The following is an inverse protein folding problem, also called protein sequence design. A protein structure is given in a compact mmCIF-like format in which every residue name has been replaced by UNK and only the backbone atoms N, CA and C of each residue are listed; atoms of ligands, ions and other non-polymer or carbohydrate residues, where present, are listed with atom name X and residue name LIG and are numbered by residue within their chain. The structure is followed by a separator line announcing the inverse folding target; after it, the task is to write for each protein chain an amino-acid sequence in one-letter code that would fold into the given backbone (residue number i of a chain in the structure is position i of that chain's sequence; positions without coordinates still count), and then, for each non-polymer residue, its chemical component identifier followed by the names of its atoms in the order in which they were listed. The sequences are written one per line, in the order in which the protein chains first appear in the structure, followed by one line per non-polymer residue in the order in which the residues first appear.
data_IF_238049578513
#
_entry.id   IF_238049578513
#
_cell.length_a   1.000
_cell.length_b   1.000
_cell.length_c   1.000
_cell.angle_alpha   90.00
_cell.angle_beta   90.00
_cell.angle_gamma   90.00
#
_symmetry.space_group_name_H-M   'P 1'
#
loop_
_entity.id
_entity.type
_entity.pdbx_description
1 polymer ?
#
# COMPACT_ATOMS: atom_id res chain seq x y z
N UNK A 1 34.11 23.93 29.89
CA UNK A 1 32.86 23.55 29.98
C UNK A 1 31.82 23.27 28.81
N UNK A 2 32.30 22.97 27.80
CA UNK A 2 31.45 22.97 26.71
C UNK A 2 30.33 22.22 26.88
N UNK A 3 29.13 22.75 26.83
CA UNK A 3 28.03 22.33 26.87
C UNK A 3 27.86 21.72 25.16
N UNK A 4 27.15 19.94 25.93
CA UNK A 4 27.25 19.46 24.89
C UNK A 4 25.63 19.36 24.08
N UNK A 5 25.62 20.45 22.42
CA UNK A 5 24.22 20.35 21.58
C UNK A 5 23.89 19.15 21.77
N UNK A 6 22.34 19.50 22.02
CA UNK A 6 22.00 17.80 21.98
C UNK A 6 21.58 17.53 20.41
N UNK A 7 21.12 16.35 20.23
CA UNK A 7 20.75 15.87 18.86
C UNK A 7 20.11 16.34 18.23
N UNK A 8 20.08 17.43 17.45
CA UNK A 8 19.23 18.13 16.58
C UNK A 8 17.61 17.14 15.97
N UNK A 9 16.83 17.49 16.62
CA UNK A 9 15.45 16.27 16.43
C UNK A 9 15.35 16.62 14.87
N UNK A 10 16.04 15.95 13.70
CA UNK A 10 15.01 15.57 12.79
C UNK A 10 15.24 16.43 11.51
N UNK A 11 15.19 16.18 10.34
CA UNK A 11 15.08 16.88 9.26
C UNK A 11 14.08 16.41 8.98
N UNK A 12 12.96 15.66 9.14
CA UNK A 12 11.86 14.67 8.64
C UNK A 12 10.99 15.27 9.63
N UNK A 13 10.15 15.86 9.17
CA UNK A 13 8.75 16.32 9.75
C UNK A 13 7.42 15.13 8.93
N UNK A 14 6.60 14.67 10.14
CA UNK A 14 5.04 14.03 9.30
C UNK A 14 4.16 15.42 8.94
N UNK A 15 3.91 14.78 7.86
CA UNK A 15 2.81 15.65 7.09
C UNK A 15 1.63 15.71 7.16
N UNK A 16 0.92 14.41 7.36
CA UNK A 16 -0.15 13.86 7.42
C UNK A 16 -0.71 12.20 7.67
N UNK A 17 -2.17 12.04 8.09
CA UNK A 17 -2.23 10.83 7.87
C UNK A 17 -2.62 10.17 6.79
N UNK A 18 -2.91 9.22 6.27
CA UNK A 18 -3.00 8.51 4.78
C UNK A 18 -4.30 7.64 4.96
N UNK A 19 -5.07 7.83 4.19
CA UNK A 19 -6.34 6.89 3.81
C UNK A 19 -5.63 5.54 3.39
N UNK A 20 -5.20 4.18 3.94
CA UNK A 20 -4.75 3.12 3.42
C UNK A 20 -6.10 2.60 2.40
N UNK A 21 -6.84 2.56 2.87
CA UNK A 21 -7.81 1.86 1.52
C UNK A 21 -7.98 2.32 0.46
N UNK A 22 -7.80 3.77 0.32
CA UNK A 22 -7.84 5.10 -1.29
C UNK A 22 -6.30 4.42 -1.68
N UNK A 23 -4.97 4.40 -0.47
CA UNK A 23 -3.81 3.45 -1.33
C UNK A 23 -3.63 2.26 -2.15
N UNK A 24 -4.40 1.37 -1.38
CA UNK A 24 -4.95 0.01 -1.58
C UNK A 24 -5.44 -0.11 -2.95
N UNK A 25 -6.56 0.62 -3.08
CA UNK A 25 -7.22 0.90 -4.47
C UNK A 25 -6.89 1.32 -5.25
N UNK A 26 -6.32 2.45 -5.28
CA UNK A 26 -5.03 3.12 -6.36
C UNK A 26 -4.11 1.94 -6.82
N UNK A 27 -3.45 1.10 -5.44
CA UNK A 27 -2.39 -0.29 -6.36
C UNK A 27 -3.06 -1.16 -6.87
N UNK A 28 -4.17 -1.13 -6.08
CA UNK A 28 -5.19 -2.85 -7.29
C UNK A 28 -5.56 -1.81 -8.80
N UNK A 29 -5.80 -0.96 -9.09
CA UNK A 29 -5.91 -0.56 -10.19
C UNK A 29 -4.52 0.06 -11.00
N UNK A 30 -3.29 -0.04 -10.32
CA UNK A 30 -2.42 0.18 -10.93
C UNK A 30 -1.72 -1.09 -11.89
N UNK A 31 -1.34 -0.38 -13.39
CA UNK A 31 -0.82 -1.79 -14.46
C UNK A 31 0.54 -2.08 -13.81
N UNK A 32 0.84 -3.23 -14.13
CA UNK A 32 1.69 -4.58 -13.39
C UNK A 32 1.96 -4.75 -14.80
N UNK A 33 3.07 -5.12 -15.32
CA UNK A 33 3.68 -5.46 -16.48
C UNK A 33 5.39 -6.11 -16.20
N UNK A 34 6.01 -7.15 -16.74
CA UNK A 34 7.56 -7.27 -16.99
C UNK A 34 8.04 -5.91 -17.73
N UNK A 35 8.76 -5.41 -17.56
CA UNK A 35 9.49 -4.60 -18.20
C UNK A 35 11.31 -4.70 -18.38
N UNK A 36 11.83 -4.05 -18.98
CA UNK A 36 13.57 -4.36 -18.91
C UNK A 36 13.72 -2.47 -19.09
N UNK A 37 14.92 -1.81 -18.51
CA UNK A 37 15.55 -1.24 -19.47
C UNK A 37 16.31 -1.46 -20.57
N UNK A 38 15.92 -0.30 -21.90
CA UNK A 38 16.71 -0.47 -22.88
C UNK A 38 18.02 -1.23 -23.07
N UNK A 39 19.03 -0.31 -21.98
CA UNK A 39 20.20 -1.15 -22.07
C UNK A 39 20.85 -2.39 -21.04
N UNK A 40 19.31 -2.95 -20.50
CA UNK A 40 20.04 -4.28 -20.18
C UNK A 40 20.32 -5.17 -20.85
N UNK A 41 20.30 -6.30 -20.43
CA UNK A 41 20.69 -8.04 -21.38
C UNK A 41 19.46 -8.14 -21.81
N UNK A 42 19.12 -8.85 -22.58
CA UNK A 42 17.84 -9.61 -22.77
C UNK A 42 17.21 -10.02 -22.02
N UNK A 43 17.65 -10.79 -21.46
CA UNK A 43 17.35 -11.73 -20.31
C UNK A 43 16.80 -11.17 -19.39
N UNK A 44 17.32 -10.07 -18.75
CA UNK A 44 16.53 -9.30 -17.55
C UNK A 44 15.69 -8.88 -17.63
N UNK A 45 14.41 -9.40 -16.46
CA UNK A 45 13.03 -9.12 -16.24
C UNK A 45 12.84 -8.25 -14.75
N UNK A 46 12.43 -7.46 -14.72
CA UNK A 46 11.47 -6.38 -13.51
C UNK A 46 10.09 -6.70 -13.75
N UNK A 47 9.83 -6.35 -12.31
CA UNK A 47 8.30 -6.74 -12.03
C UNK A 47 8.05 -5.42 -11.18
N UNK A 48 6.65 -4.90 -12.22
CA UNK A 48 6.43 -3.71 -11.48
C UNK A 48 5.72 -3.12 -12.08
N UNK A 49 5.15 -1.34 -11.96
CA UNK A 49 4.55 -0.55 -12.64
C UNK A 49 5.71 0.18 -13.19
N UNK A 50 5.13 1.02 -14.63
CA UNK A 50 6.02 1.90 -14.76
C UNK A 50 6.23 3.56 -14.45
N UNK A 51 7.11 3.64 -14.44
CA UNK A 51 7.29 5.19 -13.32
C UNK A 51 6.33 6.24 -13.64
N UNK A 52 5.88 6.35 -15.09
CA UNK A 52 5.13 7.08 -15.70
C UNK A 52 3.29 6.90 -14.67
N UNK A 53 3.44 5.44 -14.86
CA UNK A 53 2.22 5.13 -14.31
C UNK A 53 2.32 5.35 -12.52
N UNK A 54 3.23 5.11 -12.63
CA UNK A 54 3.14 5.05 -10.67
C UNK A 54 3.19 6.93 -10.83
N UNK A 55 3.89 8.00 -11.61
CA UNK A 55 3.55 8.87 -11.17
C UNK A 55 2.11 9.76 -11.46
N UNK A 56 1.78 9.14 -12.17
CA UNK A 56 0.01 9.34 -12.16
C UNK A 56 -0.68 8.99 -11.53
N UNK A 57 -0.25 8.04 -10.75
CA UNK A 57 -1.25 6.89 -9.27
C UNK A 57 -1.16 7.88 -8.26
N UNK A 58 0.07 8.20 -7.73
CA UNK A 58 0.52 8.59 -6.24
C UNK A 58 1.02 10.17 -6.27
N UNK A 59 1.79 10.76 -7.59
CA UNK A 59 1.98 12.29 -7.81
C UNK A 59 3.35 12.20 -7.31
N UNK A 60 4.07 11.51 -6.56
CA UNK A 60 5.23 11.12 -6.33
C UNK A 60 6.80 11.40 -7.15
N UNK A 61 7.31 11.42 -7.13
CA UNK A 61 8.52 11.96 -7.79
C UNK A 61 8.28 13.07 -9.22
N UNK A 62 8.73 14.52 -9.34
CA UNK A 62 8.23 15.10 -10.21
C UNK A 62 8.92 14.63 -11.95
N UNK A 63 9.91 13.77 -11.51
CA UNK A 63 10.82 13.60 -13.13
C UNK A 63 10.31 12.40 -13.76
N UNK A 64 9.33 11.69 -13.08
CA UNK A 64 8.58 10.75 -13.71
C UNK A 64 9.52 9.46 -14.66
N UNK A 65 10.17 9.60 -14.08
CA UNK A 65 11.51 8.42 -14.60
C UNK A 65 12.37 7.11 -13.81
N UNK A 66 12.11 7.29 -12.27
CA UNK A 66 12.04 6.29 -10.96
C UNK A 66 11.35 6.18 -10.26
N UNK A 67 11.24 5.39 -9.86
CA UNK A 67 9.93 4.82 -8.20
C UNK A 67 10.98 4.61 -7.28
N UNK A 68 11.32 6.17 -6.89
CA UNK A 68 11.89 5.84 -5.28
C UNK A 68 11.62 4.45 -4.59
N UNK A 69 12.75 3.70 -4.16
CA UNK A 69 12.53 2.63 -3.31
C UNK A 69 11.92 2.53 -1.67
N UNK A 70 11.70 3.41 -1.06
CA UNK A 70 11.35 4.16 -0.43
C UNK A 70 9.64 4.10 -0.23
N UNK A 71 9.69 4.99 -1.47
CA UNK A 71 7.95 5.24 -1.50
C UNK A 71 7.27 3.96 -1.87
N UNK A 72 8.16 2.95 -2.51
CA UNK A 72 7.26 2.24 -2.84
C UNK A 72 7.29 0.51 -2.21
N UNK A 73 8.04 0.53 -1.04
CA UNK A 73 8.07 0.34 -0.04
C UNK A 73 7.43 0.32 0.99
N UNK A 74 6.51 2.16 0.74
CA UNK A 74 5.58 2.99 1.68
C UNK A 74 4.75 2.44 1.94
N UNK A 75 3.97 2.22 0.36
CA UNK A 75 2.96 1.90 -0.23
C UNK A 75 2.83 0.88 0.12
N UNK A 76 3.73 -0.34 -0.03
CA UNK A 76 3.41 -1.53 0.46
C UNK A 76 2.96 -2.10 1.76
N UNK A 77 3.78 -1.31 2.21
CA UNK A 77 3.69 -1.40 3.96
C UNK A 77 2.12 -0.90 3.95
N UNK A 78 1.51 0.32 3.88
CA UNK A 78 0.34 0.59 3.49
C UNK A 78 -0.66 -0.21 3.22
N UNK A 79 -0.88 -0.96 2.08
CA UNK A 79 -1.64 -1.82 1.49
C UNK A 79 -1.42 -3.37 2.41
N UNK A 80 -0.64 -3.14 2.87
CA UNK A 80 -0.63 -4.60 3.99
C UNK A 80 -1.83 -4.77 5.18
N UNK A 81 -1.33 -3.00 5.32
CA UNK A 81 -2.17 -2.81 6.94
C UNK A 81 -3.48 -2.55 6.35
N UNK A 82 -3.88 -2.17 5.29
CA UNK A 82 -5.37 -1.78 4.49
C UNK A 82 -6.06 -3.51 4.34
N UNK A 83 -5.36 -4.53 3.97
CA UNK A 83 -5.36 -5.78 3.64
C UNK A 83 -6.19 -6.21 4.83
N UNK A 84 -5.28 -6.55 5.82
CA UNK A 84 -5.31 -7.04 6.94
C UNK A 84 -6.61 -6.57 7.17
N UNK A 85 -7.00 -5.22 7.70
CA UNK A 85 -8.29 -5.00 7.97
C UNK A 85 -9.44 -5.44 7.30
N UNK A 86 -9.05 -5.08 5.88
CA UNK A 86 -10.64 -5.66 5.01
C UNK A 86 -10.30 -7.16 5.39
N UNK A 87 -9.74 -7.57 5.73
CA UNK A 87 -9.67 -9.57 6.14
C UNK A 87 -10.42 -9.93 7.14
N UNK A 88 -10.24 -8.83 8.45
CA UNK A 88 -10.43 -8.86 9.39
C UNK A 88 -12.42 -8.49 9.19
N UNK A 89 -12.33 -7.25 8.86
CA UNK A 89 -13.94 -6.94 8.94
C UNK A 89 -14.44 -8.10 7.75
N UNK A 90 -14.23 -8.27 6.72
CA UNK A 90 -14.88 -9.76 5.90
C UNK A 90 -14.90 -10.88 6.99
N UNK A 91 -13.95 -11.31 7.71
CA UNK A 91 -14.21 -12.07 8.71
C UNK A 91 -15.09 -12.34 9.66
N UNK A 92 -15.02 -10.81 9.83
CA UNK A 92 -16.07 -10.69 11.29
C UNK A 92 -17.63 -10.69 10.83
N UNK A 93 -17.85 -10.42 9.29
CA UNK A 93 -19.23 -10.32 8.47
C UNK A 93 -19.66 -11.48 7.74
N UNK A 94 -18.99 -12.75 7.89
CA UNK A 94 -18.93 -14.10 7.15
C UNK A 94 -19.56 -14.75 8.88
N UNK A 95 -18.89 -13.99 9.99
CA UNK A 95 -19.08 -14.91 11.05
C UNK A 95 -20.61 -14.34 11.32
N UNK A 96 -21.17 -13.23 11.26
CA UNK A 96 -22.53 -12.73 11.18
C UNK A 96 -23.29 -13.44 10.70
N UNK A 97 -23.23 -13.38 9.53
CA UNK A 97 -24.13 -13.95 8.03
C UNK A 97 -24.45 -15.92 8.78
N UNK A 98 -23.64 -16.19 8.85
CA UNK A 98 -23.15 -17.38 9.75
C UNK A 98 -24.13 -17.88 10.86
N UNK A 99 -23.57 -16.83 11.55
CA UNK A 99 -24.67 -17.12 12.91
C UNK A 99 -26.28 -16.59 12.54
N UNK A 100 -26.59 -15.93 11.74
CA UNK A 100 -27.82 -15.19 11.39
C UNK A 100 -28.65 -16.98 10.62
N UNK A 101 -27.89 -17.04 9.82
CA UNK A 101 -28.24 -18.03 8.91
C UNK A 101 -28.57 -19.90 10.00
N UNK A 102 -27.80 -19.67 11.14
CA UNK A 102 -27.95 -20.80 11.88
C UNK A 102 -29.57 -20.69 12.35
N UNK A 103 -29.64 -19.57 12.69
CA UNK A 103 -31.08 -19.35 13.73
C UNK A 103 -32.62 -19.31 13.16
N UNK A 104 -32.88 -19.87 12.09
CA UNK A 104 -34.25 -20.13 11.05
C UNK A 104 -34.99 -21.13 11.99
N UNK A 105 -34.35 -22.25 12.51
CA UNK A 105 -35.27 -23.39 13.05
C UNK A 105 -35.75 -23.39 14.60
N UNK A 106 -35.14 -22.62 15.34
CA UNK A 106 -35.37 -22.59 16.78
C UNK A 106 -37.00 -21.99 17.05
N UNK A 107 -37.69 -21.30 16.83
CA UNK A 107 -38.81 -20.60 16.84
C UNK A 107 -40.33 -20.64 16.30
N UNK A 108 -40.15 -22.27 16.26
CA UNK A 108 -41.48 -22.57 16.14
C UNK A 108 -42.26 -24.25 16.29
N UNK A 109 -42.27 -24.51 18.11
CA UNK A 109 -43.08 -25.39 17.78
C UNK A 109 -42.98 -25.43 20.02
#
# INVERSE_FOLDING_TARGET
MRETDGPETGTVAPVGAVNGYAVLETVAALPISTWRYLWEPEDVRHLGPMAQDWQAAFGFNQDGTTIPVVDALGVALVCVQALNRRVEELTAEVGRLRNTHRDPEGSTA
#
